data_IF_742773516396
#
_entry.id   IF_742773516396
#
_cell.length_a   1.000
_cell.length_b   1.000
_cell.length_c   1.000
_cell.angle_alpha   90.00
_cell.angle_beta   90.00
_cell.angle_gamma   90.00
#
_symmetry.space_group_name_H-M   'P 1'
#
loop_
_entity.id
_entity.type
_entity.pdbx_description
1 polymer ?
#
# COMPACT_ATOMS: atom_id res chain seq x y z
N UNK A 1 -28.55 30.02 17.08
CA UNK A 1 -27.68 29.57 17.32
C UNK A 1 -27.29 28.92 16.81
N UNK A 2 -27.07 27.27 17.05
CA UNK A 2 -27.00 25.98 16.57
C UNK A 2 -26.28 26.70 14.92
N UNK A 3 -26.98 26.96 14.06
CA UNK A 3 -25.91 27.41 12.59
C UNK A 3 -24.84 27.94 11.85
N UNK A 4 -25.06 29.00 13.31
CA UNK A 4 -24.01 30.18 13.62
C UNK A 4 -22.58 29.44 13.67
N UNK A 5 -22.65 28.44 14.74
CA UNK A 5 -21.25 28.25 15.69
C UNK A 5 -21.41 27.10 14.14
N UNK A 6 -21.85 26.18 13.65
CA UNK A 6 -21.31 25.29 12.64
C UNK A 6 -20.73 25.95 11.67
N UNK A 7 -21.14 27.11 11.01
CA UNK A 7 -20.52 27.86 9.99
C UNK A 7 -19.57 28.09 9.78
N UNK A 8 -18.81 28.51 11.78
CA UNK A 8 -17.91 29.50 12.34
C UNK A 8 -16.88 28.31 12.19
N UNK A 9 -17.49 26.63 13.04
CA UNK A 9 -16.16 26.04 12.79
C UNK A 9 -16.33 25.04 11.59
N UNK A 10 -16.50 25.20 10.61
CA UNK A 10 -16.31 24.81 9.15
C UNK A 10 -15.41 26.02 8.50
N UNK A 11 -15.80 27.29 8.53
CA UNK A 11 -14.75 28.15 8.42
C UNK A 11 -13.08 28.12 9.22
N UNK A 12 -13.32 27.66 10.25
CA UNK A 12 -11.74 27.55 11.24
C UNK A 12 -11.08 26.45 11.05
N UNK A 13 -11.98 25.27 10.49
CA UNK A 13 -11.05 24.04 9.98
C UNK A 13 -11.22 23.73 8.94
N UNK A 14 -11.38 25.11 7.46
CA UNK A 14 -11.46 24.60 6.62
C UNK A 14 -12.41 23.72 6.10
N UNK A 15 -13.50 23.18 6.59
CA UNK A 15 -14.19 21.98 6.21
C UNK A 15 -15.26 22.56 5.07
N UNK A 16 -15.22 21.79 4.14
CA UNK A 16 -16.20 22.57 2.75
C UNK A 16 -17.21 21.13 2.67
N UNK A 17 -18.46 21.67 2.21
CA UNK A 17 -19.93 20.87 2.40
C UNK A 17 -20.59 21.58 2.96
N UNK A 18 -21.78 21.18 2.76
CA UNK A 18 -23.19 21.59 2.98
C UNK A 18 -24.21 20.21 3.26
N UNK A 19 -23.81 18.94 3.04
CA UNK A 19 -24.00 17.73 2.80
C UNK A 19 -24.67 17.28 4.44
N UNK A 20 -26.00 17.25 4.62
CA UNK A 20 -26.41 17.28 5.81
C UNK A 20 -26.09 16.08 6.35
N UNK A 21 -25.31 14.92 6.16
CA UNK A 21 -24.67 13.87 6.58
C UNK A 21 -23.35 14.38 7.71
N UNK A 22 -22.58 14.86 6.95
CA UNK A 22 -21.55 15.37 7.20
C UNK A 22 -22.27 16.83 8.52
N UNK A 23 -23.01 17.78 7.99
CA UNK A 23 -23.62 18.22 9.13
C UNK A 23 -23.87 18.17 10.41
N UNK A 24 -25.00 16.90 10.62
CA UNK A 24 -25.11 16.07 11.66
C UNK A 24 -23.70 15.22 12.02
N UNK A 25 -22.83 14.78 11.81
CA UNK A 25 -21.73 14.26 12.34
C UNK A 25 -21.00 15.71 12.80
N UNK A 26 -20.72 16.62 12.49
CA UNK A 26 -20.23 18.04 12.96
C UNK A 26 -21.25 18.52 14.21
N UNK A 27 -22.26 18.31 13.69
CA UNK A 27 -23.09 18.53 15.41
C UNK A 27 -22.96 17.51 16.39
N UNK A 28 -22.53 16.20 16.42
CA UNK A 28 -22.13 15.44 17.47
C UNK A 28 -21.38 15.76 18.11
N UNK A 29 -20.18 15.80 16.92
CA UNK A 29 -18.75 15.89 17.56
C UNK A 29 -18.82 17.58 18.47
N UNK A 30 -19.33 18.64 18.27
CA UNK A 30 -19.51 19.84 18.83
C UNK A 30 -20.43 19.36 20.28
N UNK A 31 -21.59 18.36 20.11
CA UNK A 31 -22.34 18.47 21.56
C UNK A 31 -21.29 17.65 22.24
N UNK A 32 -20.48 16.57 21.99
CA UNK A 32 -19.88 15.51 22.58
C UNK A 32 -18.40 16.24 22.93
N UNK A 33 -17.95 17.52 22.58
CA UNK A 33 -16.99 18.01 23.15
C UNK A 33 -16.50 18.42 24.51
N UNK A 34 -17.77 18.73 24.80
CA UNK A 34 -17.60 18.97 26.50
C UNK A 34 -17.76 17.88 27.39
N UNK A 35 -18.10 16.80 26.80
CA UNK A 35 -17.43 15.31 27.64
C UNK A 35 -16.47 15.01 27.74
N UNK A 36 -16.29 13.85 28.61
CA UNK A 36 -15.00 12.98 28.35
C UNK A 36 -15.35 11.31 27.95
N UNK A 37 -16.44 11.07 27.15
CA UNK A 37 -16.55 10.30 26.59
C UNK A 37 -16.31 9.79 25.32
N UNK A 38 -15.99 8.79 25.17
CA UNK A 38 -15.37 7.78 23.95
C UNK A 38 -16.29 7.81 22.74
N UNK A 39 -15.08 8.42 21.46
CA UNK A 39 -16.09 8.48 20.59
C UNK A 39 -15.28 7.78 19.39
N UNK A 40 -16.64 6.73 18.50
CA UNK A 40 -16.06 5.86 17.30
C UNK A 40 -16.38 6.99 16.01
N UNK A 41 -15.49 7.04 15.43
CA UNK A 41 -15.57 7.22 13.75
C UNK A 41 -15.51 6.77 12.73
N UNK A 42 -16.48 6.31 12.39
CA UNK A 42 -16.69 5.48 10.98
C UNK A 42 -16.92 6.16 9.99
N UNK A 43 -16.41 5.20 8.67
CA UNK A 43 -16.37 5.97 7.18
C UNK A 43 -15.19 5.34 6.72
N UNK A 44 -15.04 5.73 5.38
CA UNK A 44 -14.25 5.34 4.44
C UNK A 44 -12.80 5.68 4.59
N UNK A 45 -11.91 4.94 3.88
CA UNK A 45 -10.81 5.53 3.75
C UNK A 45 -10.67 7.18 3.20
N UNK A 46 -9.78 8.21 3.15
CA UNK A 46 -9.77 9.22 2.73
C UNK A 46 -11.38 10.42 2.88
N UNK A 47 -12.24 10.39 3.62
CA UNK A 47 -13.10 11.02 4.18
C UNK A 47 -12.88 12.09 4.70
N UNK A 48 -11.98 12.42 5.55
CA UNK A 48 -11.54 13.52 6.53
C UNK A 48 -11.72 13.06 8.02
N UNK A 49 -11.81 11.63 8.30
CA UNK A 49 -11.91 11.42 10.13
C UNK A 49 -11.30 12.38 10.58
N UNK A 50 -9.80 13.13 10.32
CA UNK A 50 -8.77 13.59 10.82
C UNK A 50 -9.67 15.01 11.59
N UNK A 51 -10.31 15.09 10.79
CA UNK A 51 -10.97 16.48 11.57
C UNK A 51 -11.67 16.72 12.54
N UNK A 52 -12.74 15.78 12.56
CA UNK A 52 -13.58 15.17 14.05
C UNK A 52 -12.82 15.60 15.06
N UNK A 53 -11.84 14.39 15.66
CA UNK A 53 -11.16 14.47 16.72
C UNK A 53 -10.33 15.95 17.00
N UNK A 54 -10.20 16.97 15.94
CA UNK A 54 -9.38 18.24 16.43
C UNK A 54 -10.60 18.58 16.87
N UNK A 55 -11.87 19.07 16.03
CA UNK A 55 -13.13 19.57 16.48
C UNK A 55 -13.53 19.38 18.01
N UNK A 56 -13.18 18.35 18.51
CA UNK A 56 -13.54 17.41 19.76
C UNK A 56 -12.74 18.08 20.49
N UNK A 57 -11.93 18.17 20.22
CA UNK A 57 -10.21 18.64 21.02
C UNK A 57 -10.23 19.91 21.55
N UNK A 58 -10.60 20.49 20.58
CA UNK A 58 -10.44 22.26 20.68
C UNK A 58 -11.20 22.78 21.38
N UNK A 59 -12.64 22.04 21.41
CA UNK A 59 -14.06 22.54 21.83
C UNK A 59 -14.11 22.05 23.04
N UNK A 60 -13.25 21.26 23.61
CA UNK A 60 -13.36 20.30 25.17
C UNK A 60 -12.47 20.81 26.38
N UNK A 61 -13.13 20.55 27.65
CA UNK A 61 -12.16 21.45 28.86
C UNK A 61 -11.01 21.49 28.68
N UNK A 62 -10.20 20.38 27.60
CA UNK A 62 -8.95 19.84 27.58
C UNK A 62 -8.05 20.66 26.67
N UNK A 63 -8.98 21.79 25.87
CA UNK A 63 -8.52 22.35 24.56
C UNK A 63 -7.20 22.86 25.08
N UNK A 64 -6.66 23.26 26.25
CA UNK A 64 -5.00 23.61 26.61
C UNK A 64 -3.82 22.51 26.65
N UNK A 65 -4.49 21.14 26.61
CA UNK A 65 -3.58 19.93 27.17
C UNK A 65 -3.20 19.52 25.81
N UNK A 66 -2.56 18.62 25.86
CA UNK A 66 -2.28 17.85 24.61
C UNK A 66 -2.87 17.25 24.03
N UNK A 67 -3.01 16.92 22.56
CA UNK A 67 -3.62 16.86 21.18
C UNK A 67 -2.59 15.69 20.61
N UNK A 68 -2.83 14.32 20.96
CA UNK A 68 -2.04 13.37 20.14
C UNK A 68 -2.39 12.53 19.32
N UNK A 69 -2.25 12.65 17.87
CA UNK A 69 -3.21 11.74 17.01
C UNK A 69 -1.67 10.46 16.49
N UNK A 70 -2.04 9.48 16.56
CA UNK A 70 -1.49 8.06 16.15
C UNK A 70 -2.49 7.08 14.95
N UNK A 71 -1.56 6.77 14.31
CA UNK A 71 -2.26 5.97 12.95
C UNK A 71 -1.68 4.47 13.73
N UNK A 72 -2.36 3.93 13.22
CA UNK A 72 -2.64 2.33 14.38
C UNK A 72 -1.85 1.54 12.76
N UNK A 73 -2.33 1.72 12.14
CA UNK A 73 -2.15 1.01 10.67
C UNK A 73 -0.74 1.32 9.68
N UNK A 74 -0.14 2.54 10.49
CA UNK A 74 1.26 3.13 10.17
C UNK A 74 1.68 2.15 10.68
N UNK A 75 2.07 1.80 12.38
CA UNK A 75 2.89 1.49 13.32
C UNK A 75 3.03 -0.47 13.26
N UNK A 76 4.21 -0.90 12.43
CA UNK A 76 4.61 -2.30 12.85
C UNK A 76 4.16 -3.04 13.79
N UNK A 77 3.19 -4.42 13.90
CA UNK A 77 2.44 -5.06 15.37
C UNK A 77 3.64 -5.10 16.09
N UNK A 78 4.96 -5.47 15.93
CA UNK A 78 6.07 -5.70 16.43
C UNK A 78 6.29 -5.17 17.80
N UNK A 79 5.88 -3.43 17.12
CA UNK A 79 6.84 -1.94 18.22
C UNK A 79 5.18 -1.35 18.70
N UNK A 80 4.23 -1.80 18.02
CA UNK A 80 3.04 -0.76 18.70
C UNK A 80 2.27 -1.41 20.14
N UNK A 81 2.94 -1.97 20.81
CA UNK A 81 2.60 -2.05 22.35
C UNK A 81 3.46 -0.98 22.92
N UNK A 82 4.74 -1.26 22.49
CA UNK A 82 5.85 -0.70 23.18
C UNK A 82 5.76 1.28 22.94
N UNK A 83 5.07 1.78 21.14
CA UNK A 83 4.40 2.96 21.26
C UNK A 83 3.39 3.55 21.68
N UNK A 84 2.60 2.71 22.24
CA UNK A 84 1.22 3.10 22.81
C UNK A 84 1.09 3.46 24.10
N UNK A 85 2.40 1.83 25.15
CA UNK A 85 2.10 1.68 25.98
C UNK A 85 3.72 2.59 26.74
N UNK A 86 4.58 2.44 26.31
CA UNK A 86 5.96 2.44 26.35
C UNK A 86 6.83 1.51 27.23
N UNK A 87 7.98 1.64 27.16
CA UNK A 87 8.69 0.09 27.62
C UNK A 87 10.06 0.70 28.68
N UNK A 88 10.23 -0.07 29.39
CA UNK A 88 11.21 -0.75 30.33
C UNK A 88 12.79 -0.75 29.63
N UNK A 89 13.29 -0.39 30.25
CA UNK A 89 15.11 -0.95 29.38
C UNK A 89 15.25 -2.13 29.66
N UNK A 90 15.63 -2.60 28.46
CA UNK A 90 15.92 -4.08 28.64
C UNK A 90 14.78 -4.72 28.24
N UNK A 91 13.70 -4.20 27.56
CA UNK A 91 12.50 -5.01 27.43
C UNK A 91 11.91 -5.92 26.16
N UNK A 92 13.34 -5.48 25.09
CA UNK A 92 13.40 -6.23 24.15
C UNK A 92 15.04 -5.31 23.38
N UNK A 93 15.44 -6.44 22.50
CA UNK A 93 16.76 -6.28 21.98
C UNK A 93 16.24 -4.77 21.18
N UNK A 94 17.38 -3.81 21.61
CA UNK A 94 17.20 -2.70 21.30
C UNK A 94 16.63 -1.46 21.92
N UNK A 95 15.94 -1.99 23.17
CA UNK A 95 15.68 -1.19 24.33
C UNK A 95 16.72 -0.56 25.57
N UNK A 96 17.68 0.40 24.35
CA UNK A 96 18.66 0.64 25.46
C UNK A 96 18.10 1.46 26.26
N UNK A 97 17.03 2.39 26.18
CA UNK A 97 16.49 3.42 27.55
C UNK A 97 14.88 2.75 27.69
N UNK A 98 14.50 3.58 28.77
CA UNK A 98 13.12 3.53 28.70
C UNK A 98 11.99 4.46 28.07
N UNK A 99 10.96 4.15 27.63
CA UNK A 99 9.91 5.24 27.11
C UNK A 99 8.90 5.29 28.00
N UNK A 100 7.95 6.30 27.74
CA UNK A 100 6.81 6.81 28.48
C UNK A 100 5.60 6.24 27.67
N UNK A 101 5.86 5.96 26.33
CA UNK A 101 4.77 5.38 26.00
C UNK A 101 3.50 6.52 25.07
N UNK A 102 2.39 6.67 24.27
CA UNK A 102 1.98 7.48 23.85
C UNK A 102 0.48 7.78 25.05
N UNK A 103 0.03 6.93 25.49
CA UNK A 103 -0.61 7.21 26.79
C UNK A 103 -0.54 8.25 27.98
N UNK A 104 1.29 7.85 28.08
CA UNK A 104 1.84 8.46 29.00
C UNK A 104 1.83 9.76 28.43
N UNK A 105 2.64 10.20 27.39
CA UNK A 105 2.71 11.30 27.00
C UNK A 105 1.27 12.39 26.82
N UNK A 106 0.40 11.80 26.63
CA UNK A 106 -1.33 12.77 26.19
C UNK A 106 -1.83 12.47 27.16
N UNK A 107 -1.27 12.24 28.94
CA UNK A 107 -2.03 12.10 29.99
C UNK A 107 -2.57 13.75 30.43
N UNK A 108 -3.56 13.55 31.02
CA UNK A 108 -4.89 14.83 30.82
C UNK A 108 -5.42 15.24 29.01
N UNK A 109 -4.34 14.96 28.46
CA UNK A 109 -5.15 15.05 27.09
C UNK A 109 -6.02 14.35 26.29
N UNK A 110 -5.84 14.47 24.94
CA UNK A 110 -6.77 13.79 23.74
C UNK A 110 -5.45 13.27 23.39
N UNK A 111 -6.27 11.67 23.03
CA UNK A 111 -5.15 10.78 22.20
C UNK A 111 -6.25 10.65 21.12
N UNK A 112 -5.83 10.66 19.91
CA UNK A 112 -6.30 10.06 18.57
C UNK A 112 -6.14 8.50 18.17
N UNK A 113 -6.95 7.59 17.86
CA UNK A 113 -6.14 6.34 17.32
C UNK A 113 -7.32 6.35 15.91
N UNK A 114 -5.85 6.67 15.56
CA UNK A 114 -6.64 6.01 13.57
C UNK A 114 -6.37 5.09 13.25
N UNK A 115 -7.33 4.57 12.41
CA UNK A 115 -7.59 3.22 12.04
C UNK A 115 -7.11 1.67 12.76
N UNK A 116 -7.94 2.29 14.46
CA UNK A 116 -7.72 1.06 15.21
C UNK A 116 -8.80 -0.14 15.06
N UNK A 117 -9.30 -0.67 14.06
CA UNK A 117 -9.48 -1.87 13.65
C UNK A 117 -8.36 -2.55 12.71
N UNK A 118 -7.44 -2.14 12.95
CA UNK A 118 -5.80 -2.72 12.28
C UNK A 118 -4.81 -3.24 13.95
N UNK A 119 -5.13 -2.98 14.81
CA UNK A 119 -4.84 -3.54 16.04
C UNK A 119 -4.65 -4.41 16.69
N UNK A 120 -3.34 -5.70 16.66
CA UNK A 120 -3.28 -6.90 16.94
C UNK A 120 -4.25 -6.87 18.24
N UNK A 121 -4.90 -8.51 18.48
CA UNK A 121 -5.45 -8.43 20.13
C UNK A 121 -5.23 -8.67 20.90
N UNK A 122 -3.71 -8.69 21.09
CA UNK A 122 -3.05 -8.81 22.38
C UNK A 122 -3.17 -7.10 22.70
N UNK A 123 -3.02 -5.81 21.81
CA UNK A 123 -2.99 -4.62 22.12
C UNK A 123 -3.86 -4.43 22.13
N UNK A 124 -5.09 -4.61 21.60
CA UNK A 124 -6.50 -4.40 21.86
C UNK A 124 -7.34 -4.67 23.37
N UNK A 125 -7.10 -5.55 24.08
CA UNK A 125 -6.77 -6.57 25.36
C UNK A 125 -6.18 -4.99 25.92
N UNK A 126 -4.95 -4.77 26.04
CA UNK A 126 -4.80 -3.93 26.66
C UNK A 126 -5.15 -2.41 26.76
N UNK A 127 -5.37 -1.75 25.11
CA UNK A 127 -6.35 -0.83 25.37
C UNK A 127 -7.67 -0.47 26.08
N UNK A 128 -8.55 -1.79 25.84
CA UNK A 128 -9.47 -1.92 26.76
C UNK A 128 -9.49 -1.60 28.17
N UNK A 129 -8.08 -1.91 29.00
CA UNK A 129 -7.73 -1.95 30.05
C UNK A 129 -7.37 -0.38 30.44
N UNK A 130 -7.03 0.64 29.66
CA UNK A 130 -7.01 2.13 29.62
C UNK A 130 -7.94 3.02 29.68
N UNK A 131 -9.48 2.42 28.80
CA UNK A 131 -10.50 2.60 28.45
C UNK A 131 -11.63 2.41 30.07
N UNK A 132 -11.33 1.37 30.40
CA UNK A 132 -11.86 0.83 31.90
C UNK A 132 -11.46 1.45 32.86
N UNK A 133 -10.45 1.82 33.39
CA UNK A 133 -9.75 2.00 34.66
C UNK A 133 -8.60 3.22 34.49
N UNK A 134 -8.31 3.26 33.58
CA UNK A 134 -7.22 4.32 33.22
C UNK A 134 -5.90 3.91 33.63
N UNK A 135 -5.73 2.41 33.64
CA UNK A 135 -4.76 1.97 33.88
C UNK A 135 -3.80 1.04 33.11
N UNK A 136 -2.42 1.06 32.67
CA UNK A 136 -1.20 0.42 31.93
C UNK A 136 -0.26 0.16 32.22
N UNK A 137 0.43 -0.89 31.80
CA UNK A 137 1.45 -1.38 32.10
C UNK A 137 2.27 -1.09 30.60
N UNK A 138 3.70 -0.54 30.86
CA UNK A 138 5.10 -0.72 29.85
C UNK A 138 5.20 -2.29 29.54
N UNK A 139 6.09 -2.16 28.29
CA UNK A 139 5.86 -3.24 27.70
C UNK A 139 7.55 -3.66 28.45
N UNK A 140 7.85 -4.92 29.44
CA UNK A 140 8.44 -5.25 30.08
C UNK A 140 8.93 -4.96 31.59
N UNK A 141 7.36 -4.34 31.82
CA UNK A 141 7.21 -3.67 32.98
C UNK A 141 6.28 -4.49 33.88
N UNK A 142 6.39 -4.30 35.26
CA UNK A 142 5.50 -4.65 36.16
C UNK A 142 4.83 -3.49 36.89
N UNK A 143 5.08 -2.19 36.89
CA UNK A 143 4.49 -1.70 37.77
C UNK A 143 3.39 -0.84 37.01
N UNK A 144 2.20 -0.63 37.48
CA UNK A 144 1.16 -0.01 36.80
C UNK A 144 0.90 1.39 36.89
N UNK A 145 0.92 2.22 35.85
CA UNK A 145 0.53 3.14 35.78
C UNK A 145 -0.64 3.74 35.29
N UNK A 146 -0.88 5.11 35.68
CA UNK A 146 -2.38 5.62 36.06
C UNK A 146 -2.22 6.72 34.56
N UNK A 147 -3.34 6.77 33.90
CA UNK A 147 -3.16 8.29 33.17
C UNK A 147 -5.06 8.46 32.50
N UNK A 148 -4.64 9.92 32.72
CA UNK A 148 -6.25 10.57 32.69
C UNK A 148 -6.05 11.42 31.36
N UNK A 149 -6.60 10.44 29.93
CA UNK A 149 -6.69 10.61 28.92
C UNK A 149 -8.12 10.28 28.20
N UNK A 150 -8.65 11.12 27.20
CA UNK A 150 -10.00 11.28 26.58
C UNK A 150 -9.33 10.38 24.89
N UNK A 151 -10.05 9.36 24.63
CA UNK A 151 -9.70 8.61 23.91
C UNK A 151 -11.09 8.87 22.67
N UNK A 152 -10.47 9.55 21.40
CA UNK A 152 -11.04 9.35 20.06
C UNK A 152 -10.55 8.02 18.99
N UNK A 153 -10.98 7.42 18.99
CA UNK A 153 -10.93 6.54 17.87
C UNK A 153 -11.57 6.87 16.36
N UNK A 154 -10.75 5.80 15.22
CA UNK A 154 -11.44 6.40 14.10
C UNK A 154 -10.95 4.85 13.40
N UNK A 155 -12.30 4.80 12.42
CA UNK A 155 -11.85 2.99 11.41
C UNK A 155 -12.20 3.16 10.22
N UNK A 156 -11.58 2.65 9.16
CA UNK A 156 -12.55 2.33 8.32
C UNK A 156 -12.97 0.91 7.86
N UNK A 157 -12.80 -0.11 8.71
CA UNK A 157 -13.12 -1.26 8.57
C UNK A 157 -14.96 -1.53 9.44
N UNK A 158 -15.52 -2.27 8.59
CA UNK A 158 -16.14 -2.48 9.40
C UNK A 158 -16.38 -3.44 10.28
N UNK A 159 -16.34 -2.57 11.78
CA UNK A 159 -16.02 -3.93 13.09
C UNK A 159 -16.83 -4.89 13.11
N UNK A 160 -18.38 -4.83 12.61
CA UNK A 160 -18.97 -6.05 13.22
C UNK A 160 -18.57 -7.06 12.59
N UNK A 161 -18.12 -6.77 11.00
CA UNK A 161 -17.45 -8.02 10.47
C UNK A 161 -16.25 -8.46 11.40
N UNK A 162 -15.30 -7.56 11.46
CA UNK A 162 -14.01 -7.81 12.04
C UNK A 162 -13.89 -8.39 13.31
N UNK A 163 -15.47 -8.48 14.38
CA UNK A 163 -15.67 -9.18 15.66
C UNK A 163 -15.95 -10.25 14.65
N UNK A 164 -16.57 -10.72 13.87
CA UNK A 164 -16.98 -12.33 13.60
C UNK A 164 -16.18 -13.11 12.63
N UNK A 165 -14.95 -12.52 12.46
CA UNK A 165 -14.20 -13.13 12.19
C UNK A 165 -13.29 -12.89 12.75
N UNK A 166 -13.33 -13.01 14.20
CA UNK A 166 -12.33 -12.59 15.40
C UNK A 166 -11.10 -12.13 15.33
N UNK A 167 -11.22 -10.48 14.63
CA UNK A 167 -9.98 -9.78 14.34
C UNK A 167 -10.48 -8.78 15.28
N UNK A 168 -11.51 -8.55 15.83
CA UNK A 168 -11.76 -7.70 16.89
C UNK A 168 -12.47 -7.84 18.03
N UNK A 169 -12.04 -7.31 19.15
CA UNK A 169 -13.03 -7.69 20.42
C UNK A 169 -14.15 -6.92 20.35
N UNK A 170 -15.18 -7.56 21.04
CA UNK A 170 -16.57 -7.48 21.11
C UNK A 170 -16.86 -6.15 22.34
N UNK A 171 -16.05 -6.48 23.43
CA UNK A 171 -15.72 -5.72 24.51
C UNK A 171 -15.58 -4.31 24.34
N UNK A 172 -13.97 -4.38 23.63
CA UNK A 172 -13.43 -2.65 23.21
C UNK A 172 -14.38 -2.18 22.32
N UNK A 173 -15.00 -2.84 21.04
CA UNK A 173 -16.15 -2.07 20.59
C UNK A 173 -17.10 -1.42 21.57
N UNK A 174 -17.78 -1.90 22.54
CA UNK A 174 -18.72 -1.46 23.00
C UNK A 174 -18.08 -0.25 23.55
N UNK A 175 -17.43 -0.61 24.39
CA UNK A 175 -16.35 0.54 25.05
C UNK A 175 -16.05 1.81 23.77
N UNK A 176 -15.37 1.55 23.32
CA UNK A 176 -14.88 2.37 22.38
C UNK A 176 -16.57 3.42 21.47
N UNK A 177 -17.11 2.62 20.83
CA UNK A 177 -18.88 3.26 20.65
C UNK A 177 -19.64 4.20 21.63
N UNK A 178 -19.26 4.17 22.42
CA UNK A 178 -20.04 5.46 22.96
C UNK A 178 -21.14 6.30 22.63
N UNK A 179 -20.24 6.71 22.03
CA UNK A 179 -20.79 7.90 20.90
C UNK A 179 -20.03 7.69 19.31
N UNK A 180 -21.25 7.15 18.56
CA UNK A 180 -20.80 6.81 17.20
C UNK A 180 -20.97 7.97 16.32
N UNK A 181 -20.27 8.30 15.63
CA UNK A 181 -19.94 9.66 14.01
C UNK A 181 -19.75 8.97 13.10
N UNK A 182 -20.52 8.48 12.28
CA UNK A 182 -20.50 8.40 10.35
C UNK A 182 -20.37 9.20 9.79
N UNK A 183 -19.00 9.44 9.28
CA UNK A 183 -18.78 10.22 8.31
C UNK A 183 -18.76 9.89 6.93
N UNK A 184 -19.76 10.39 5.88
CA UNK A 184 -20.43 9.92 4.78
C UNK A 184 -19.54 10.21 3.50
N UNK A 185 -19.41 9.38 3.02
CA UNK A 185 -18.36 8.52 1.56
C UNK A 185 -18.60 9.92 0.49
N UNK A 186 -17.94 10.11 0.26
CA UNK A 186 -17.82 11.58 -1.05
C UNK A 186 -18.93 11.36 -2.10
N UNK A 187 -19.33 10.52 -2.33
CA UNK A 187 -20.38 10.19 -3.29
C UNK A 187 -21.63 10.22 -2.87
N UNK A 188 -22.12 10.51 -1.48
CA UNK A 188 -23.34 10.71 -0.98
C UNK A 188 -23.32 12.29 -0.40
N UNK A 189 -22.17 12.92 -0.65
CA UNK A 189 -22.27 14.28 -0.72
C UNK A 189 -22.56 15.40 -1.57
N UNK A 190 -23.10 14.65 -2.91
CA UNK A 190 -23.35 15.60 -3.79
C UNK A 190 -22.98 16.54 -4.57
N UNK A 191 -22.93 18.14 -4.68
CA UNK A 191 -22.81 19.26 -4.59
C UNK A 191 -21.63 19.36 -4.02
N UNK A 192 -21.35 19.05 -2.83
CA UNK A 192 -19.99 19.07 -1.76
C UNK A 192 -18.66 18.78 -3.13
N UNK A 193 -18.65 18.01 -3.58
CA UNK A 193 -17.78 17.10 -4.47
C UNK A 193 -17.77 18.96 -5.31
N UNK A 194 -18.43 19.49 -6.21
CA UNK A 194 -17.75 20.09 -6.79
C UNK A 194 -17.07 21.39 -5.70
N UNK A 195 -17.39 21.47 -4.75
CA UNK A 195 -16.75 22.60 -4.00
C UNK A 195 -15.68 22.32 -3.43
N UNK A 196 -15.28 20.90 -3.32
CA UNK A 196 -13.71 20.73 -2.73
C UNK A 196 -12.79 20.55 -3.65
N UNK A 197 -13.81 20.23 -5.39
CA UNK A 197 -13.18 20.23 -6.39
C UNK A 197 -12.10 22.15 -6.69
N UNK A 198 -13.08 22.77 -6.69
CA UNK A 198 -13.07 24.39 -6.60
C UNK A 198 -12.21 24.70 -5.60
N UNK A 199 -12.39 23.97 -4.24
CA UNK A 199 -11.10 24.29 -3.14
C UNK A 199 -9.91 23.88 -3.48
N UNK A 200 -9.86 22.82 -4.40
CA UNK A 200 -8.24 21.92 -4.47
C UNK A 200 -7.93 22.82 -5.37
N UNK A 201 -8.42 23.16 -6.79
CA UNK A 201 -7.94 23.76 -7.74
C UNK A 201 -7.54 25.23 -7.82
N UNK A 202 -7.97 25.83 -6.66
CA UNK A 202 -7.39 27.15 -6.20
C UNK A 202 -6.12 26.86 -5.15
N UNK A 203 -6.23 25.72 -4.30
CA UNK A 203 -5.06 25.94 -3.43
C UNK A 203 -3.76 25.37 -4.52
N UNK A 204 -4.01 24.67 -5.84
CA UNK A 204 -3.10 24.17 -6.39
C UNK A 204 -2.58 24.84 -7.36
N UNK A 205 -3.79 26.04 -8.43
CA UNK A 205 -3.15 27.26 -8.89
C UNK A 205 -2.37 28.61 -7.49
N UNK A 206 -2.34 28.51 -6.54
CA UNK A 206 -1.52 29.41 -5.42
C UNK A 206 -0.34 28.46 -5.35
N UNK A 207 -0.31 26.96 -5.28
CA UNK A 207 0.65 26.99 -4.80
C UNK A 207 1.83 26.52 -6.04
N UNK A 208 1.50 25.96 -6.94
CA UNK A 208 2.24 25.65 -8.33
C UNK A 208 2.43 27.22 -9.11
N UNK A 209 1.87 28.56 -8.75
CA UNK A 209 1.47 29.25 -9.64
C UNK A 209 0.98 29.26 -10.69
N UNK A 210 0.10 28.55 -11.06
CA UNK A 210 -0.57 28.11 -12.36
C UNK A 210 -2.19 28.86 -12.12
N UNK A 211 -2.56 29.37 -13.81
CA UNK A 211 -3.95 30.08 -13.64
C UNK A 211 -4.70 28.33 -13.29
N UNK A 212 -6.02 28.95 -12.54
CA UNK A 212 -6.96 27.82 -11.69
C UNK A 212 -7.38 27.13 -13.23
N UNK A 213 -7.84 26.21 -12.78
CA UNK A 213 -8.85 25.02 -13.77
C UNK A 213 -10.21 25.45 -13.10
N UNK A 214 -10.68 25.23 -14.12
CA UNK A 214 -12.41 25.13 -14.40
C UNK A 214 -13.33 23.87 -14.64
N UNK A 215 -14.01 23.61 -14.56
CA UNK A 215 -15.09 22.18 -14.97
C UNK A 215 -16.17 22.78 -15.97
N UNK A 216 -16.11 22.26 -17.31
CA UNK A 216 -17.55 22.64 -17.81
C UNK A 216 -19.20 21.64 -17.17
N UNK A 217 -19.89 22.23 -17.32
CA UNK A 217 -21.21 21.39 -16.85
C UNK A 217 -21.06 19.85 -16.90
N UNK A 218 -20.80 19.60 -17.93
CA UNK A 218 -20.76 18.02 -18.28
C UNK A 218 -19.77 17.37 -17.26
N UNK A 219 -18.36 18.21 -16.99
CA UNK A 219 -17.45 17.60 -16.39
C UNK A 219 -17.99 17.36 -14.87
N UNK A 220 -18.49 18.34 -14.67
CA UNK A 220 -19.49 18.29 -13.02
C UNK A 220 -20.19 17.51 -12.95
N UNK A 221 -21.09 17.01 -13.71
CA UNK A 221 -21.91 15.95 -13.88
C UNK A 221 -21.51 14.59 -13.52
N UNK A 222 -19.95 15.02 -14.61
CA UNK A 222 -19.49 13.32 -15.13
C UNK A 222 -18.74 13.05 -13.29
N UNK A 223 -18.23 14.00 -12.57
CA UNK A 223 -17.22 14.22 -11.34
C UNK A 223 -18.50 14.02 -10.19
N UNK A 224 -19.77 14.52 -10.23
CA UNK A 224 -20.59 13.79 -9.44
C UNK A 224 -20.98 12.22 -9.06
N UNK A 225 -21.57 11.59 -10.58
CA UNK A 225 -21.15 10.29 -10.58
C UNK A 225 -20.84 9.42 -10.27
N UNK A 226 -19.38 9.89 -10.35
CA UNK A 226 -18.18 8.95 -10.15
C UNK A 226 -18.11 8.20 -8.35
N UNK A 227 -17.93 6.99 -8.27
CA UNK A 227 -18.07 6.67 -7.05
C UNK A 227 -17.08 6.75 -5.88
N UNK A 228 -16.07 7.43 -6.13
CA UNK A 228 -14.84 8.19 -5.36
C UNK A 228 -14.19 7.19 -4.40
N UNK A 229 -13.65 6.16 -4.79
CA UNK A 229 -13.25 5.01 -4.22
C UNK A 229 -12.47 5.47 -2.78
N UNK A 230 -11.29 6.28 -3.42
CA UNK A 230 -10.76 7.26 -2.53
C UNK A 230 -11.11 8.16 -1.51
N UNK A 231 -12.52 8.47 -2.35
CA UNK A 231 -13.10 9.87 -1.30
C UNK A 231 -12.10 11.45 -1.52
N UNK A 232 -12.12 12.18 -1.08
CA UNK A 232 -11.64 13.42 -0.41
C UNK A 232 -9.69 13.13 -1.08
N UNK A 233 -9.00 12.45 -0.70
CA UNK A 233 -8.30 12.15 -0.87
C UNK A 233 -7.83 11.95 -2.60
N UNK A 234 -8.71 11.27 -2.96
CA UNK A 234 -8.52 10.64 -4.51
C UNK A 234 -8.93 12.22 -5.29
N UNK A 235 -10.01 12.71 -5.01
CA UNK A 235 -10.41 13.94 -5.26
C UNK A 235 -9.26 14.93 -5.94
N UNK A 236 -8.45 15.36 -4.27
CA UNK A 236 -7.02 15.79 -4.22
C UNK A 236 -6.17 15.39 -5.16
N UNK A 237 -5.77 14.23 -5.39
CA UNK A 237 -4.88 14.19 -5.84
C UNK A 237 -5.08 14.03 -7.67
N UNK A 238 -6.64 13.81 -7.74
CA UNK A 238 -7.35 13.71 -8.78
C UNK A 238 -6.91 15.40 -10.11
N UNK A 239 -6.89 16.58 -8.85
CA UNK A 239 -6.98 17.92 -8.71
C UNK A 239 -5.84 18.32 -9.05
N UNK A 240 -5.04 17.92 -8.25
CA UNK A 240 -3.19 18.60 -8.48
C UNK A 240 -2.81 17.75 -9.86
N UNK A 241 -2.89 16.34 -10.09
CA UNK A 241 -2.69 16.15 -11.15
C UNK A 241 -3.30 16.67 -12.53
N UNK A 242 -4.34 17.31 -12.95
CA UNK A 242 -5.33 17.45 -13.71
C UNK A 242 -4.87 19.52 -13.53
N UNK A 243 -4.80 20.21 -12.65
CA UNK A 243 -3.80 21.41 -12.28
C UNK A 243 -2.62 21.47 -13.04
N UNK A 244 -1.48 20.65 -12.88
CA UNK A 244 -0.36 20.53 -13.56
C UNK A 244 -0.60 19.92 -15.20
N UNK A 245 -0.69 19.04 -15.36
CA UNK A 245 -0.97 18.34 -16.67
C UNK A 245 -1.74 18.73 -17.76
N UNK A 246 -3.18 19.13 -17.32
CA UNK A 246 -4.21 20.18 -18.64
C UNK A 246 -3.59 21.43 -19.26
N UNK A 247 -3.46 21.43 -20.40
CA UNK A 247 -2.91 22.37 -21.34
C UNK A 247 -3.85 23.61 -21.34
N UNK A 248 -5.50 22.90 -21.28
CA UNK A 248 -6.44 24.00 -21.51
C UNK A 248 -6.79 24.22 -19.99
N UNK A 249 -7.51 25.61 -19.46
CA UNK A 249 -7.56 25.67 -18.10
C UNK A 249 -9.38 25.31 -17.94
N UNK A 250 -9.92 25.23 -19.21
CA UNK A 250 -11.50 24.69 -19.20
C UNK A 250 -11.52 23.29 -19.28
N UNK A 251 -11.90 22.52 -18.83
CA UNK A 251 -11.56 20.64 -18.55
C UNK A 251 -12.97 20.76 -18.89
N UNK A 252 -13.09 19.67 -19.75
CA UNK A 252 -14.59 18.76 -20.48
C UNK A 252 -14.22 17.46 -19.91
N UNK A 253 -15.68 17.19 -20.13
CA UNK A 253 -16.02 15.27 -19.92
C UNK A 253 -14.65 14.40 -20.57
N UNK A 254 -13.81 14.67 -21.69
CA UNK A 254 -13.08 13.64 -22.59
C UNK A 254 -11.79 14.02 -21.75
N UNK A 255 -11.21 15.41 -21.81
CA UNK A 255 -10.34 15.19 -20.62
C UNK A 255 -10.52 14.78 -19.38
N UNK A 256 -11.11 15.23 -18.58
CA UNK A 256 -11.54 14.24 -17.47
C UNK A 256 -11.73 13.28 -17.13
N UNK A 257 -12.46 12.25 -18.32
CA UNK A 257 -11.56 10.85 -18.54
C UNK A 257 -10.85 10.64 -18.41
N UNK A 258 -9.74 11.29 -18.93
CA UNK A 258 -7.93 10.49 -18.90
C UNK A 258 -7.56 10.70 -17.96
N UNK A 259 -8.18 11.01 -16.52
CA UNK A 259 -7.53 11.73 -15.18
C UNK A 259 -8.45 10.82 -14.29
N UNK A 260 -9.43 10.13 -14.50
CA UNK A 260 -10.44 9.52 -13.73
C UNK A 260 -10.27 7.86 -13.79
N UNK A 261 -9.86 6.80 -12.96
CA UNK A 261 -9.78 5.74 -13.19
C UNK A 261 -10.75 4.99 -13.79
N UNK A 262 -10.69 4.36 -14.89
CA UNK A 262 -11.68 3.50 -15.31
C UNK A 262 -12.52 2.39 -14.26
N UNK A 263 -13.52 2.44 -13.84
CA UNK A 263 -14.42 1.26 -12.92
C UNK A 263 -14.35 0.16 -13.13
N UNK A 264 -13.20 -0.90 -13.25
CA UNK A 264 -13.42 -2.43 -13.78
C UNK A 264 -15.06 -2.92 -13.54
N UNK A 265 -15.52 -2.79 -13.00
CA UNK A 265 -16.91 -3.05 -12.86
C UNK A 265 -18.39 -2.43 -13.00
N UNK A 266 -17.60 -1.30 -14.14
CA UNK A 266 -18.47 -0.52 -15.40
C UNK A 266 -18.13 -0.75 -16.80
N UNK A 267 -17.33 -1.83 -17.00
CA UNK A 267 -17.22 -2.77 -18.16
C UNK A 267 -17.56 -3.99 -18.43
N UNK A 268 -18.23 -4.20 -17.32
CA UNK A 268 -18.94 -5.35 -17.56
C UNK A 268 -19.93 -5.30 -18.12
N UNK A 269 -20.22 -5.68 -19.64
CA UNK A 269 -21.77 -4.82 -20.44
C UNK A 269 -22.91 -5.82 -19.26
N UNK A 270 -23.86 -4.99 -19.65
CA UNK A 270 -25.55 -5.33 -18.83
C UNK A 270 -25.60 -6.88 -19.34
N UNK A 271 -25.43 -7.56 -18.37
CA UNK A 271 -26.03 -9.13 -18.87
C UNK A 271 -27.53 -8.92 -19.12
N UNK A 272 -28.08 -9.23 -19.95
CA UNK A 272 -29.31 -9.45 -20.26
C UNK A 272 -29.78 -10.52 -19.23
N UNK A 273 -30.93 -10.44 -18.74
CA UNK A 273 -31.96 -10.98 -18.20
C UNK A 273 -32.08 -12.52 -17.45
N UNK A 274 -31.85 -12.71 -16.37
CA UNK A 274 -32.34 -13.65 -15.44
C UNK A 274 -31.85 -14.48 -14.99
N UNK A 275 -31.69 -14.91 -13.45
CA UNK A 275 -31.97 -16.12 -13.04
C UNK A 275 -31.08 -16.87 -12.26
N UNK A 276 -30.39 -16.96 -10.90
CA UNK A 276 -29.51 -17.67 -10.46
C UNK A 276 -28.65 -17.89 -9.72
N UNK A 277 -28.16 -17.61 -8.64
CA UNK A 277 -26.96 -17.82 -7.93
C UNK A 277 -25.91 -19.32 -8.45
N UNK A 278 -24.84 -18.52 -9.16
CA UNK A 278 -23.69 -19.60 -9.20
C UNK A 278 -22.53 -18.57 -8.75
N UNK A 279 -21.97 -17.69 -7.79
CA UNK A 279 -21.19 -16.83 -8.21
C UNK A 279 -19.59 -17.19 -7.91
N UNK A 280 -19.35 -18.23 -7.49
CA UNK A 280 -17.86 -18.49 -7.46
C UNK A 280 -17.45 -19.86 -8.80
N UNK A 281 -18.19 -20.15 -9.76
CA UNK A 281 -17.90 -20.98 -10.83
C UNK A 281 -17.56 -20.18 -11.99
N UNK A 282 -17.88 -18.63 -12.39
CA UNK A 282 -17.75 -17.72 -13.75
C UNK A 282 -16.36 -17.00 -13.12
N UNK A 283 -16.05 -16.86 -11.77
CA UNK A 283 -14.91 -16.37 -11.81
C UNK A 283 -13.19 -17.34 -12.20
N UNK A 284 -13.53 -18.57 -12.02
CA UNK A 284 -13.05 -19.60 -12.26
C UNK A 284 -12.72 -19.94 -13.48
N UNK A 285 -13.36 -19.76 -14.60
CA UNK A 285 -13.65 -19.79 -15.95
C UNK A 285 -12.99 -18.32 -16.56
N UNK A 286 -13.87 -17.43 -15.92
CA UNK A 286 -12.93 -16.48 -16.35
C UNK A 286 -11.52 -16.05 -16.40
N UNK A 287 -10.66 -16.56 -15.15
CA UNK A 287 -9.41 -17.18 -14.82
C UNK A 287 -8.87 -18.14 -15.75
N UNK A 288 -9.08 -19.18 -16.14
CA UNK A 288 -8.54 -19.93 -17.14
C UNK A 288 -8.79 -19.43 -18.32
N UNK A 289 -9.88 -18.91 -18.59
CA UNK A 289 -9.74 -18.20 -20.35
C UNK A 289 -8.98 -17.31 -20.23
N UNK A 290 -8.49 -16.28 -19.40
CA UNK A 290 -7.41 -15.36 -19.14
C UNK A 290 -5.89 -16.31 -19.71
N UNK A 291 -5.88 -16.89 -18.58
CA UNK A 291 -4.81 -17.93 -18.76
C UNK A 291 -4.54 -18.41 -20.15
N UNK A 292 -5.66 -19.12 -20.43
CA UNK A 292 -5.69 -19.80 -21.75
C UNK A 292 -5.23 -18.92 -23.16
N UNK A 293 -5.95 -17.26 -23.17
CA UNK A 293 -5.45 -16.91 -23.91
C UNK A 293 -4.10 -16.17 -24.09
N UNK A 294 -3.57 -15.71 -22.77
CA UNK A 294 -1.93 -15.65 -22.54
C UNK A 294 -1.33 -16.68 -22.86
N UNK A 295 -1.57 -17.60 -22.74
CA UNK A 295 -0.74 -18.95 -22.67
C UNK A 295 -0.87 -19.07 -24.51
N UNK A 296 -2.10 -18.57 -25.18
CA UNK A 296 -1.67 -18.75 -26.70
C UNK A 296 -0.70 -17.24 -27.87
N UNK A 297 -0.98 -16.28 -26.71
CA UNK A 297 -0.16 -15.05 -27.64
C UNK A 297 1.20 -15.45 -26.94
N UNK A 298 1.72 -16.49 -25.90
CA UNK A 298 2.97 -16.46 -25.71
C UNK A 298 3.52 -17.52 -26.52
N UNK A 299 2.36 -18.37 -27.00
CA UNK A 299 3.00 -19.47 -28.53
C UNK A 299 3.38 -18.94 -29.62
N UNK A 300 2.34 -18.12 -29.91
CA UNK A 300 2.66 -17.44 -31.15
C UNK A 300 3.77 -16.05 -31.03
N UNK A 301 3.70 -15.30 -30.60
CA UNK A 301 5.16 -15.05 -30.15
C UNK A 301 6.23 -15.45 -30.55
N UNK A 302 6.49 -16.97 -29.48
CA UNK A 302 7.74 -17.60 -30.06
C UNK A 302 8.08 -18.21 -31.25
N UNK A 303 6.55 -18.45 -32.15
CA UNK A 303 6.51 -18.74 -33.07
C UNK A 303 6.87 -17.37 -34.40
N UNK A 304 6.75 -16.50 -33.97
CA UNK A 304 6.74 -15.14 -34.98
C UNK A 304 8.76 -15.02 -35.02
N UNK A 305 9.01 -15.18 -33.43
CA UNK A 305 10.60 -14.99 -33.29
C UNK A 305 11.32 -16.30 -33.61
N UNK A 306 11.11 -17.46 -33.33
CA UNK A 306 11.74 -18.32 -34.61
C UNK A 306 11.57 -18.49 -35.94
N UNK A 307 10.32 -17.53 -36.19
CA UNK A 307 10.25 -17.70 -37.72
C UNK A 307 11.44 -16.31 -38.50
N UNK A 308 11.29 -15.29 -37.49
CA UNK A 308 12.48 -14.11 -37.83
C UNK A 308 14.03 -14.56 -37.92
N UNK A 309 14.30 -15.53 -36.81
CA UNK A 309 15.09 -16.16 -36.37
C UNK A 309 15.54 -17.32 -37.60
N UNK A 310 15.05 -18.14 -38.25
CA UNK A 310 15.07 -18.86 -39.53
C UNK A 310 15.24 -17.80 -40.50
N UNK A 311 14.90 -16.74 -40.81
CA UNK A 311 14.82 -15.63 -41.72
C UNK A 311 16.27 -14.84 -41.74
N UNK A 312 16.76 -15.03 -40.50
CA UNK A 312 18.11 -14.12 -40.44
C UNK A 312 19.49 -15.24 -40.24
N UNK A 313 19.43 -16.41 -40.30
CA UNK A 313 19.99 -17.67 -40.44
C UNK A 313 20.53 -17.92 -41.79
N UNK A 314 18.95 -17.64 -42.91
CA UNK A 314 19.39 -17.78 -44.40
C UNK A 314 19.84 -16.78 -44.93
N UNK A 315 19.69 -15.40 -44.00
CA UNK A 315 20.19 -14.52 -45.15
C UNK A 315 21.62 -14.59 -45.35
N UNK A 316 22.56 -15.52 -44.22
CA UNK A 316 24.15 -15.23 -44.20
C UNK A 316 24.82 -16.68 -45.10
N UNK A 317 24.04 -17.07 -46.15
CA UNK A 317 24.89 -18.18 -47.15
C UNK A 317 24.82 -17.35 -48.26
N UNK A 318 26.49 -17.12 -48.37
CA UNK A 318 26.78 -16.32 -50.17
C UNK A 318 27.79 -17.94 -50.31
N UNK A 319 27.78 -18.19 -51.76
CA UNK A 319 28.34 -19.41 -52.55
C UNK A 319 29.71 -20.00 -52.24
N UNK A 320 30.28 -20.19 -52.19
CA UNK A 320 32.04 -20.40 -52.93
C UNK A 320 31.51 -22.20 -53.73
N UNK A 321 32.34 -21.90 -54.63
CA UNK A 321 32.38 -23.26 -55.63
C UNK A 321 33.73 -24.11 -55.43
N UNK A 322 33.84 -25.26 -55.95
CA UNK A 322 34.44 -26.14 -56.19
C UNK A 322 35.34 -27.13 -55.54
N UNK A 323 35.20 -28.32 -56.27
CA UNK A 323 36.35 -29.22 -56.54
C UNK A 323 36.52 -30.53 -55.31
N UNK A 324 36.26 -31.70 -55.37
CA UNK A 324 36.27 -32.30 -56.53
C UNK A 324 36.35 -33.61 -55.87
N UNK A 325 36.04 -35.09 -56.33
CA UNK A 325 36.58 -36.68 -56.11
C UNK A 325 36.11 -37.25 -55.05
N UNK A 326 35.10 -38.20 -55.45
CA UNK A 326 35.18 -39.61 -55.63
C UNK A 326 35.38 -40.31 -54.45
N UNK A 327 34.09 -41.60 -54.02
CA UNK A 327 34.32 -42.95 -53.67
C UNK A 327 33.74 -43.69 -53.18
N UNK A 328 32.31 -44.21 -53.89
CA UNK A 328 31.87 -45.05 -53.41
C UNK A 328 31.13 -45.97 -52.40
N UNK A 329 30.00 -46.16 -52.19
CA UNK A 329 29.39 -47.13 -52.08
C UNK A 329 28.90 -47.93 -50.74
N UNK A 330 27.80 -48.48 -50.91
CA UNK A 330 26.91 -49.98 -50.58
C UNK A 330 26.16 -49.96 -49.06
N UNK A 331 25.12 -50.17 -49.33
CA UNK A 331 24.14 -51.12 -48.99
C UNK A 331 23.80 -51.27 -47.66
N UNK A 332 22.21 -50.95 -47.15
CA UNK A 332 21.49 -51.44 -46.23
C UNK A 332 21.31 -53.13 -46.18
N UNK A 333 21.38 -53.65 -45.27
CA UNK A 333 19.53 -53.79 -44.90
C UNK A 333 19.23 -54.10 -42.99
N UNK A 334 18.11 -53.34 -43.10
CA UNK A 334 17.01 -54.33 -42.48
C UNK A 334 16.93 -55.33 -41.30
N UNK A 335 16.30 -54.73 -40.03
CA UNK A 335 15.38 -55.78 -39.35
C UNK A 335 15.62 -55.55 -38.01
N UNK A 336 14.02 -55.18 -37.43
CA UNK A 336 13.27 -55.70 -36.13
C UNK A 336 13.75 -55.13 -34.66
N UNK A 337 12.96 -54.85 -34.00
CA UNK A 337 12.02 -54.51 -32.68
C UNK A 337 11.54 -55.87 -32.18
N UNK A 338 11.90 -56.14 -31.16
CA UNK A 338 11.41 -55.69 -30.10
C UNK A 338 11.93 -55.91 -28.73
N UNK A 339 11.22 -54.64 -27.67
CA UNK A 339 11.04 -55.17 -26.15
C UNK A 339 12.12 -54.59 -25.15
N UNK A 340 11.16 -53.81 -24.19
CA UNK A 340 11.64 -53.62 -22.51
C UNK A 340 12.49 -54.14 -21.81
N UNK A 341 13.34 -53.20 -21.03
CA UNK A 341 13.30 -53.26 -19.56
C UNK A 341 14.70 -52.41 -18.93
N UNK A 342 14.07 -51.26 -18.34
CA UNK A 342 14.66 -50.87 -17.03
C UNK A 342 16.51 -50.93 -17.04
N UNK A 343 17.20 -49.97 -16.43
CA UNK A 343 18.57 -49.32 -16.21
C UNK A 343 19.14 -48.03 -16.66
N UNK A 344 19.57 -47.64 -15.80
CA UNK A 344 20.06 -46.53 -15.33
C UNK A 344 21.93 -47.10 -15.73
N UNK A 345 22.48 -46.02 -15.55
CA UNK A 345 23.09 -44.55 -16.17
C UNK A 345 24.26 -44.97 -17.12
N UNK A 346 24.49 -44.19 -18.16
CA UNK A 346 26.01 -43.93 -18.69
C UNK A 346 25.96 -42.61 -19.21
N UNK A 347 27.05 -41.53 -18.63
CA UNK A 347 27.83 -40.29 -19.38
C UNK A 347 28.60 -41.31 -20.86
N UNK A 348 29.10 -40.23 -21.75
CA UNK A 348 29.99 -39.69 -21.89
C UNK A 348 29.72 -38.65 -22.55
N UNK A 349 30.78 -37.66 -22.31
CA UNK A 349 31.57 -36.45 -23.21
C UNK A 349 31.28 -36.48 -24.66
N UNK A 350 31.12 -34.58 -24.91
CA UNK A 350 31.81 -34.33 -26.03
C UNK A 350 31.63 -33.00 -26.38
N UNK A 351 32.73 -31.80 -25.92
CA UNK A 351 32.87 -30.82 -25.94
C UNK A 351 32.07 -29.61 -26.98
N UNK A 352 31.95 -28.21 -25.76
CA UNK A 352 32.15 -27.30 -26.33
C UNK A 352 31.41 -26.86 -27.58
N UNK A 353 30.12 -25.66 -27.41
CA UNK A 353 29.87 -24.42 -28.33
C UNK A 353 29.22 -23.70 -26.86
N UNK A 354 30.39 -23.11 -26.42
CA UNK A 354 29.46 -21.66 -25.48
C UNK A 354 28.53 -20.80 -25.93
N UNK A 355 27.47 -20.93 -26.16
CA UNK A 355 26.69 -19.64 -25.69
C UNK A 355 26.30 -19.67 -24.78
N UNK A 356 25.96 -18.13 -24.35
CA UNK A 356 25.81 -17.03 -23.45
C UNK A 356 25.08 -17.33 -22.23
N UNK A 357 24.30 -18.75 -21.86
CA UNK A 357 23.01 -18.70 -20.88
C UNK A 357 23.11 -17.54 -20.08
N UNK A 358 21.78 -16.69 -19.98
CA UNK A 358 21.30 -15.81 -19.13
C UNK A 358 21.28 -16.91 -17.61
N UNK A 359 22.06 -16.31 -16.51
CA UNK A 359 21.97 -16.53 -15.29
C UNK A 359 21.01 -17.00 -15.05
N UNK A 360 20.16 -17.80 -14.88
CA UNK A 360 19.03 -18.16 -13.42
C UNK A 360 19.28 -17.35 -12.17
N UNK A 361 19.05 -16.34 -11.84
CA UNK A 361 19.05 -15.80 -10.71
C UNK A 361 18.40 -16.88 -9.52
N UNK A 362 18.55 -17.52 -8.70
CA UNK A 362 18.48 -18.30 -7.85
C UNK A 362 18.33 -17.50 -6.30
N UNK A 363 16.92 -17.45 -6.60
CA UNK A 363 16.26 -16.35 -5.43
C UNK A 363 16.96 -17.22 -3.61
N UNK A 364 17.76 -16.57 -3.16
CA UNK A 364 18.36 -17.17 -1.70
C UNK A 364 17.16 -17.28 -0.94
N UNK A 365 17.21 -18.80 -0.40
CA UNK A 365 16.17 -19.48 0.58
C UNK A 365 16.09 -19.00 1.89
N UNK A 366 17.26 -17.72 2.47
CA UNK A 366 16.89 -17.35 3.79
C UNK A 366 17.84 -15.59 3.18
N UNK A 367 16.30 -14.44 3.24
CA UNK A 367 16.74 -13.06 3.12
C UNK A 367 17.01 -12.34 4.37
N UNK A 368 18.11 -13.26 4.87
CA UNK A 368 19.03 -12.45 5.80
C UNK A 368 19.94 -11.13 5.39
N UNK A 369 19.07 -9.63 5.83
CA UNK A 369 20.19 -8.35 5.45
C UNK A 369 21.41 -8.77 5.78
N UNK A 370 22.49 -8.99 6.05
CA UNK A 370 23.69 -9.13 6.76
C UNK A 370 24.49 -10.06 5.66
N UNK A 371 23.90 -11.07 5.26
CA UNK A 371 24.19 -12.07 4.26
C UNK A 371 24.30 -11.69 2.83
N UNK A 372 23.42 -11.06 2.73
CA UNK A 372 22.83 -10.20 1.15
C UNK A 372 23.91 -9.28 1.25
N UNK A 373 24.21 -8.03 2.32
CA UNK A 373 25.08 -7.30 2.26
C UNK A 373 26.67 -7.46 2.57
N UNK A 374 27.09 -9.06 2.88
CA UNK A 374 28.14 -9.38 2.89
C UNK A 374 28.38 -9.62 1.34
N UNK A 375 27.61 -10.51 0.79
CA UNK A 375 27.86 -10.95 -0.55
C UNK A 375 28.07 -9.73 -1.27
N UNK A 376 27.36 -8.01 -1.23
CA UNK A 376 27.61 -7.62 -2.24
C UNK A 376 28.74 -6.88 -1.71
N UNK A 377 29.67 -7.03 -0.91
CA UNK A 377 30.57 -6.17 -0.48
C UNK A 377 31.85 -7.26 -0.83
N UNK A 378 31.09 -8.29 -1.16
CA UNK A 378 32.27 -9.49 -1.57
C UNK A 378 32.59 -9.18 -2.98
N UNK A 379 31.42 -9.25 -3.95
CA UNK A 379 31.12 -9.45 -5.16
C UNK A 379 31.99 -7.79 -5.59
N UNK A 380 31.67 -6.58 -4.85
CA UNK A 380 32.30 -5.65 -5.24
C UNK A 380 33.36 -5.33 -5.24
N UNK A 381 34.53 -5.97 -4.30
CA UNK A 381 35.53 -5.63 -4.13
C UNK A 381 36.31 -6.97 -4.80
N UNK A 382 35.91 -7.99 -5.50
CA UNK A 382 36.24 -8.93 -6.50
C UNK A 382 36.49 -7.98 -7.90
N UNK A 383 35.05 -7.41 -8.07
CA UNK A 383 34.86 -6.62 -9.00
C UNK A 383 36.46 -5.73 -9.73
N UNK A 384 36.53 -5.24 -8.66
CA UNK A 384 37.37 -4.35 -8.24
C UNK A 384 38.78 -4.75 -8.14
N UNK A 385 39.00 -6.17 -7.81
CA UNK A 385 40.52 -6.52 -8.19
C UNK A 385 41.04 -5.91 -6.77
N UNK A 386 40.27 -5.89 -5.59
CA UNK A 386 40.51 -5.59 -4.23
C UNK A 386 40.29 -4.05 -4.02
N UNK A 387 40.39 -3.27 -5.35
CA UNK A 387 40.51 -1.63 -4.65
C UNK A 387 39.45 -1.03 -4.14
N UNK A 388 39.71 -0.88 -2.74
CA UNK A 388 38.78 -0.26 -1.73
C UNK A 388 38.25 1.26 -2.33
N UNK A 389 38.98 1.89 -2.51
CA UNK A 389 38.40 3.18 -2.99
C UNK A 389 37.28 3.12 -4.29
N UNK A 390 37.49 2.25 -5.40
CA UNK A 390 36.56 1.91 -6.35
C UNK A 390 35.51 1.00 -6.42
N UNK A 391 35.50 0.39 -4.86
CA UNK A 391 34.52 -0.67 -4.62
C UNK A 391 33.80 0.18 -3.94
N UNK A 392 34.30 1.29 -3.11
CA UNK A 392 33.22 1.80 -2.19
C UNK A 392 32.15 3.50 -2.99
N UNK A 393 32.99 3.62 -4.57
CA UNK A 393 32.55 4.51 -5.03
C UNK A 393 31.22 3.84 -6.11
N UNK A 394 31.72 2.30 -6.50
CA UNK A 394 30.51 1.32 -7.34
C UNK A 394 29.44 1.18 -6.13
N UNK A 395 29.26 1.02 -4.72
CA UNK A 395 28.74 0.28 -3.59
C UNK A 395 27.63 1.75 -3.07
N UNK A 396 27.93 2.76 -3.95
CA UNK A 396 27.53 4.80 -3.11
C UNK A 396 28.01 4.82 -2.07
N UNK A 397 28.85 4.25 -1.21
CA UNK A 397 29.00 4.47 0.46
C UNK A 397 30.62 4.89 0.35
N UNK A 398 30.88 5.67 1.62
CA UNK A 398 32.38 6.30 1.96
C UNK A 398 33.30 5.55 2.00
N UNK A 399 34.80 5.71 1.92
CA UNK A 399 35.63 4.82 1.93
C UNK A 399 35.51 4.08 3.85
N UNK A 400 35.40 4.82 4.44
CA UNK A 400 35.32 5.25 6.15
C UNK A 400 34.65 3.94 6.45
N UNK A 401 32.99 4.20 5.40
CA UNK A 401 32.25 2.98 6.13
C UNK A 401 32.35 1.62 5.22
N UNK A 402 32.82 1.38 4.20
CA UNK A 402 33.44 0.16 3.34
C UNK A 402 34.35 -0.66 4.56
N UNK A 403 35.49 0.18 4.90
CA UNK A 403 36.01 -0.48 5.63
C UNK A 403 35.80 -0.82 7.13
N UNK A 404 34.85 0.06 7.41
CA UNK A 404 34.44 -0.57 8.84
C UNK A 404 33.49 -2.06 8.40
N UNK A 405 32.57 -1.95 7.28
CA UNK A 405 31.89 -3.42 7.13
C UNK A 405 32.72 -4.05 6.80
N UNK A 406 34.26 -4.11 6.24
CA UNK A 406 34.89 -5.31 5.83
C UNK A 406 35.34 -5.62 6.94
N UNK A 407 35.73 -5.02 8.24
CA UNK A 407 36.31 -5.10 8.87
C UNK A 407 34.69 -5.89 10.07
N UNK A 408 33.73 -5.40 9.97
CA UNK A 408 32.59 -6.43 10.50
C UNK A 408 32.44 -7.37 10.23
N UNK A 409 32.48 -7.87 8.80
CA UNK A 409 32.00 -9.01 8.34
C UNK A 409 33.49 -9.59 7.98
N UNK A 410 34.67 -9.48 8.59
CA UNK A 410 35.85 -10.23 8.21
C UNK A 410 36.09 -10.63 7.37
N UNK A 411 35.96 -9.59 5.79
CA UNK A 411 36.36 -9.70 4.79
C UNK A 411 38.05 -9.49 4.45
N UNK A 412 38.98 -9.48 5.45
CA UNK A 412 40.01 -9.39 5.15
C UNK A 412 40.73 -10.47 4.64
N UNK A 413 41.08 -9.85 2.82
CA UNK A 413 42.25 -11.02 2.51
C UNK A 413 43.62 -10.92 3.17
N UNK A 414 44.10 -12.25 3.21
CA UNK A 414 45.65 -11.97 3.47
C UNK A 414 46.20 -11.14 2.14
#
# INVERSE_FOLDING_TARGET
>A
MKTVELQDIKRRYNIVGNCDALNRALDVAIQVASTDLSVLIEGESGVGKEIIPRVIHDLSPRQHERYFAVNCGSIPEGTIDSELFGHEKGAFTGAIGESEGYFGIANKGTIFLDEVGELPMATQARLLRVLETGEYIRVGGQAIRKTDVRIVAATNVNVRKAISEGRFREDLYYRLNTIPIQMPPLRDRGNDIVLLFRLFAMQMAEKYRLPRIELTDGAKLMLMKYKWPGNIRQLKHITEQMSVLCRERMVDEEELKNFIPVDPESTMLAPLSSGDSHSYESERELLYKILYDLKGNVSDLRRELNGLRDKLDNSSAMPQQMAGYSGSAQQLPQGYVPNMQQGQPYSPNAQQMEYAVAEEVQEPEVLNITDVRRTLLQKALERNGGNRKKAAAELGISDRTLYRQIKQYGLNED
#
